data_IF_879053087875
#
_entry.id   IF_879053087875
#
_cell.length_a   1.000
_cell.length_b   1.000
_cell.length_c   1.000
_cell.angle_alpha   90.00
_cell.angle_beta   90.00
_cell.angle_gamma   90.00
#
_symmetry.space_group_name_H-M   'P 1'
#
loop_
_entity.id
_entity.type
_entity.pdbx_description
1 polymer ?
#
# COMPACT_ATOMS: atom_id res chain seq x y z
N UNK A 1 -14.97 18.04 3.36
CA UNK A 1 -13.16 17.92 2.81
C UNK A 1 -12.99 17.47 1.50
N UNK A 2 -11.99 18.44 0.96
CA UNK A 2 -11.94 17.64 -0.27
C UNK A 2 -10.86 16.93 0.05
N UNK A 3 -10.09 16.20 -1.21
CA UNK A 3 -9.04 15.38 -0.95
C UNK A 3 -7.80 16.78 -1.29
N UNK A 4 -7.89 17.56 -1.34
CA UNK A 4 -6.73 18.92 -1.31
C UNK A 4 -6.69 19.18 -0.08
N UNK A 5 -7.72 19.36 0.60
CA UNK A 5 -8.17 19.78 1.66
C UNK A 5 -7.35 18.66 3.03
N UNK A 6 -7.77 17.19 3.24
CA UNK A 6 -6.96 16.74 3.37
C UNK A 6 -5.73 16.46 3.16
N UNK A 7 -4.95 16.78 2.09
CA UNK A 7 -3.82 16.39 1.62
C UNK A 7 -3.02 18.03 2.25
N UNK A 8 -3.37 19.23 2.59
CA UNK A 8 -3.06 20.30 2.85
C UNK A 8 -3.02 19.80 4.41
N UNK A 9 -3.70 19.48 5.27
CA UNK A 9 -3.65 18.85 6.25
C UNK A 9 -2.46 18.51 6.74
N UNK A 10 -1.76 17.32 5.97
CA UNK A 10 -0.30 16.89 6.23
C UNK A 10 0.76 17.99 6.77
N UNK A 11 0.60 19.07 6.35
CA UNK A 11 1.28 19.99 6.73
C UNK A 11 1.15 20.27 8.08
N UNK A 12 0.37 20.27 8.78
CA UNK A 12 -0.23 20.61 10.25
C UNK A 12 0.60 19.57 11.18
N UNK A 13 1.02 18.44 10.73
CA UNK A 13 1.78 16.92 11.36
C UNK A 13 2.77 17.52 12.29
N UNK A 14 3.00 17.46 12.93
CA UNK A 14 4.31 17.06 14.56
C UNK A 14 5.08 16.30 13.17
N UNK A 15 6.59 16.56 14.21
CA UNK A 15 7.59 15.52 14.10
C UNK A 15 7.09 14.60 14.89
N UNK A 16 7.05 13.44 14.74
CA UNK A 16 6.87 12.04 15.37
C UNK A 16 5.08 11.68 15.27
N UNK A 17 4.32 11.84 14.79
CA UNK A 17 3.28 12.15 14.69
C UNK A 17 2.26 10.67 14.31
N UNK A 18 3.10 9.76 13.97
CA UNK A 18 2.98 7.96 14.59
C UNK A 18 3.66 7.25 15.35
N UNK A 19 2.89 7.31 16.41
CA UNK A 19 4.01 6.39 17.05
C UNK A 19 5.43 6.95 17.54
N UNK A 20 5.75 8.32 17.32
CA UNK A 20 6.90 8.80 17.50
C UNK A 20 7.91 8.77 16.23
N UNK A 21 7.32 8.35 14.96
CA UNK A 21 8.52 8.00 13.72
C UNK A 21 8.24 8.95 12.96
N UNK A 22 6.97 9.10 13.05
CA UNK A 22 6.58 10.27 11.06
C UNK A 22 7.43 11.52 11.53
N UNK A 23 7.94 11.77 9.93
CA UNK A 23 8.73 13.00 9.66
C UNK A 23 7.62 13.94 9.08
N UNK A 24 8.30 15.16 9.13
CA UNK A 24 7.40 16.48 8.39
C UNK A 24 7.49 16.63 7.33
N UNK A 25 6.12 16.97 6.98
CA UNK A 25 5.92 16.80 5.38
C UNK A 25 6.40 18.32 4.83
N UNK A 26 7.15 18.41 3.38
CA UNK A 26 7.56 20.09 3.32
C UNK A 26 6.45 20.37 2.31
N UNK A 27 6.58 21.08 2.01
CA UNK A 27 5.67 22.46 1.07
C UNK A 27 6.03 21.61 -0.07
N UNK A 28 7.32 21.64 -0.69
CA UNK A 28 7.51 21.11 -2.24
C UNK A 28 6.66 19.65 -2.29
N UNK A 29 6.68 18.93 -1.18
CA UNK A 29 6.21 17.52 -1.31
C UNK A 29 4.50 17.60 -1.52
N UNK A 30 3.87 18.55 -0.13
CA UNK A 30 2.79 18.28 -0.45
C UNK A 30 2.24 19.42 -2.06
N UNK A 31 2.70 20.43 -2.75
CA UNK A 31 2.74 20.76 -3.70
C UNK A 31 2.40 19.88 -5.05
N UNK A 32 3.65 19.38 -4.67
CA UNK A 32 4.01 17.85 -5.97
C UNK A 32 2.75 16.89 -5.73
N UNK A 33 2.58 16.39 -4.33
CA UNK A 33 1.33 15.60 -4.64
C UNK A 33 0.30 16.49 -4.88
N UNK A 34 -0.64 17.70 -4.23
CA UNK A 34 -1.51 18.21 -5.44
C UNK A 34 -1.55 18.54 -6.88
N UNK A 35 -0.53 18.54 -7.23
CA UNK A 35 0.13 18.02 -8.99
C UNK A 35 -0.30 17.09 -9.29
N UNK A 36 -0.31 15.87 -8.41
CA UNK A 36 -0.80 14.46 -8.72
C UNK A 36 -2.00 14.17 -8.69
N UNK A 37 -2.90 14.92 -8.10
CA UNK A 37 -4.13 14.35 -7.64
C UNK A 37 -4.70 15.70 -8.99
N UNK A 38 -4.31 16.93 -9.12
CA UNK A 38 -4.87 17.39 -10.18
C UNK A 38 -4.81 16.83 -11.79
N UNK A 39 -3.61 16.22 -11.77
CA UNK A 39 -3.55 15.91 -12.92
C UNK A 39 -4.17 14.57 -13.19
N UNK A 40 -4.27 13.70 -12.79
CA UNK A 40 -5.64 12.27 -12.07
C UNK A 40 -7.07 12.68 -12.45
N UNK A 41 -7.16 13.62 -12.06
CA UNK A 41 -9.15 14.58 -11.88
C UNK A 41 -8.95 15.02 -13.38
N UNK A 42 -7.84 15.86 -13.76
CA UNK A 42 -7.51 16.17 -15.49
C UNK A 42 -8.01 15.07 -16.10
N UNK A 43 -7.51 13.87 -16.12
CA UNK A 43 -7.47 12.71 -16.87
C UNK A 43 -8.55 12.09 -16.83
N UNK A 44 -9.42 12.18 -15.81
CA UNK A 44 -10.73 11.55 -15.13
C UNK A 44 -10.63 10.92 -14.27
N UNK A 45 -9.06 10.59 -13.56
CA UNK A 45 -9.71 9.76 -12.37
C UNK A 45 -10.24 10.63 -11.26
N UNK A 46 -11.59 10.44 -11.27
CA UNK A 46 -12.22 11.04 -9.77
C UNK A 46 -12.06 10.22 -8.58
N UNK A 47 -12.01 9.10 -8.70
CA UNK A 47 -11.96 8.41 -7.21
C UNK A 47 -10.55 8.36 -6.76
N UNK A 48 -10.17 9.67 -5.97
CA UNK A 48 -8.90 9.86 -5.64
C UNK A 48 -9.04 10.04 -4.15
N UNK A 49 -7.41 9.47 -3.28
CA UNK A 49 -7.16 9.60 -2.09
C UNK A 49 -5.92 9.66 -1.75
N UNK A 50 -5.40 10.35 -0.45
CA UNK A 50 -4.21 10.45 -0.13
C UNK A 50 -4.16 10.44 0.98
N UNK A 51 -2.66 9.12 1.14
CA UNK A 51 -2.33 8.82 2.80
C UNK A 51 -0.92 9.64 2.87
N UNK A 52 -0.18 9.82 4.33
CA UNK A 52 0.41 10.20 4.85
C UNK A 52 1.83 8.72 4.89
N UNK A 53 3.01 8.89 4.37
CA UNK A 53 3.85 8.09 4.29
C UNK A 53 4.61 8.45 5.45
N UNK A 54 5.49 7.63 6.54
CA UNK A 54 6.37 7.97 7.38
C UNK A 54 7.30 8.87 7.41
N UNK A 55 8.02 8.90 6.15
CA UNK A 55 9.45 9.55 6.32
C UNK A 55 9.28 10.85 5.14
N UNK A 56 7.83 11.32 5.34
CA UNK A 56 7.12 12.51 4.99
C UNK A 56 7.20 12.23 3.42
N UNK A 57 6.94 11.29 2.64
CA UNK A 57 6.64 10.64 1.65
C UNK A 57 4.97 10.82 1.74
N UNK A 58 4.26 11.00 0.41
CA UNK A 58 3.05 10.81 0.12
C UNK A 58 2.54 10.22 -1.21
N UNK A 59 1.60 9.31 -0.62
CA UNK A 59 0.77 8.39 -1.55
C UNK A 59 -0.44 8.69 -2.15
N UNK A 60 -0.80 8.80 -3.08
CA UNK A 60 -1.73 9.72 -4.03
C UNK A 60 -2.41 8.22 -4.69
N UNK A 61 -4.10 7.52 -4.68
CA UNK A 61 -4.05 6.29 -4.66
C UNK A 61 -5.40 6.87 -6.09
N UNK A 62 -5.31 6.56 -6.97
CA UNK A 62 -6.51 6.72 -7.80
C UNK A 62 -7.29 5.34 -8.15
N UNK A 63 -8.24 5.63 -7.71
CA UNK A 63 -9.14 4.00 -7.44
C UNK A 63 -10.12 3.76 -9.05
N UNK A 64 -10.26 2.60 -9.78
CA UNK A 64 -11.45 2.48 -11.11
C UNK A 64 -12.03 0.68 -11.33
N UNK A 65 -12.80 0.60 -11.24
CA UNK A 65 -13.05 -0.47 -11.43
C UNK A 65 -12.28 -2.00 -10.66
N UNK A 66 -12.15 -1.66 -9.59
CA UNK A 66 -11.27 -2.92 -8.33
C UNK A 66 -9.98 -2.68 -8.51
N UNK A 67 -9.16 -1.43 -9.47
CA UNK A 67 -7.97 -1.55 -9.75
C UNK A 67 -7.32 -0.19 -9.00
N UNK A 68 -5.82 -0.03 -8.40
CA UNK A 68 -5.69 1.26 -8.12
C UNK A 68 -4.40 1.88 -8.79
N UNK A 69 -4.22 2.58 -9.22
CA UNK A 69 -3.02 3.31 -9.10
C UNK A 69 -2.22 4.22 -7.91
N UNK A 70 -1.16 3.71 -7.59
CA UNK A 70 -0.50 4.44 -6.44
C UNK A 70 0.56 5.53 -7.26
N UNK A 71 0.94 6.29 -6.68
CA UNK A 71 1.32 7.49 -6.57
C UNK A 71 2.42 7.61 -5.59
N UNK A 72 3.41 7.10 -5.19
CA UNK A 72 4.44 8.06 -4.00
C UNK A 72 4.95 8.76 -4.53
N UNK A 73 4.84 9.84 -3.54
CA UNK A 73 5.86 11.10 -3.69
C UNK A 73 6.81 11.27 -3.30
N UNK A 74 8.18 11.43 -3.45
CA UNK A 74 8.89 10.98 -2.10
C UNK A 74 9.94 12.33 -2.02
N UNK A 75 10.22 12.69 -0.69
CA UNK A 75 10.96 13.77 -0.25
C UNK A 75 12.38 14.39 -0.68
N UNK A 76 13.08 12.96 -1.05
CA UNK A 76 14.63 12.89 -0.54
C UNK A 76 15.27 13.58 -2.06
N UNK A 77 16.26 14.37 -1.78
CA UNK A 77 17.37 15.14 -2.78
C UNK A 77 17.03 15.49 -4.16
N UNK A 78 15.41 15.47 -4.77
CA UNK A 78 14.77 15.83 -6.49
C UNK A 78 13.50 16.00 -6.78
N UNK A 79 12.73 15.07 -5.45
CA UNK A 79 11.41 14.90 -6.00
C UNK A 79 10.73 13.99 -6.82
N UNK A 80 10.90 12.73 -6.33
CA UNK A 80 10.99 11.60 -7.26
C UNK A 80 9.37 10.83 -7.25
N UNK A 81 8.80 10.49 -8.30
CA UNK A 81 7.75 10.24 -8.25
C UNK A 81 7.70 8.32 -8.88
N UNK A 82 7.28 7.27 -7.93
CA UNK A 82 6.91 6.19 -7.89
C UNK A 82 5.87 6.00 -8.08
N UNK A 83 5.57 5.02 -9.56
CA UNK A 83 4.23 4.49 -9.58
C UNK A 83 4.26 3.12 -9.82
N UNK A 84 2.59 2.64 -9.60
CA UNK A 84 2.58 0.96 -9.74
C UNK A 84 1.01 1.20 -9.45
N UNK A 85 0.83 -0.44 -10.34
CA UNK A 85 -0.86 -0.51 -10.57
C UNK A 85 -0.68 -2.00 -9.64
N UNK A 86 -2.44 -1.73 -8.54
CA UNK A 86 -2.64 -2.72 -8.24
C UNK A 86 -3.79 -3.43 -8.98
N UNK A 87 -4.09 -4.79 -9.58
CA UNK A 87 -4.96 -5.08 -9.98
C UNK A 87 -5.86 -5.72 -9.20
N UNK A 88 -7.40 -6.34 -9.89
CA UNK A 88 -8.40 -6.42 -8.83
C UNK A 88 -8.16 -8.06 -8.14
N UNK A 89 -7.47 -8.65 -8.33
CA UNK A 89 -6.71 -9.75 -7.47
C UNK A 89 -6.01 -9.78 -6.61
N UNK A 90 -5.29 -8.38 -6.43
CA UNK A 90 -4.44 -7.89 -5.15
C UNK A 90 -2.97 -8.22 -5.65
N UNK A 91 -2.67 -8.28 -7.43
CA UNK A 91 -1.37 -8.23 -7.86
C UNK A 91 -0.78 -6.80 -8.00
N UNK A 92 0.43 -6.61 -7.46
CA UNK A 92 0.66 -5.28 -7.82
C UNK A 92 1.56 -5.86 -8.59
N UNK A 93 2.37 -3.91 -9.66
CA UNK A 93 3.17 -3.98 -10.17
C UNK A 93 4.51 -3.82 -9.60
N UNK A 94 5.84 -3.54 -9.78
CA UNK A 94 6.75 -3.23 -9.67
C UNK A 94 6.95 -1.84 -9.71
N UNK A 95 6.87 -0.62 -8.39
CA UNK A 95 6.93 0.40 -9.01
C UNK A 95 8.25 1.25 -9.99
N UNK A 96 7.35 2.28 -10.61
CA UNK A 96 8.02 2.97 -12.01
C UNK A 96 8.64 4.20 -11.39
N UNK A 97 10.26 4.60 -11.17
CA UNK A 97 10.73 5.53 -10.93
C UNK A 97 10.49 6.61 -11.97
N UNK A 98 10.31 7.53 -11.46
CA UNK A 98 10.35 8.81 -12.45
C UNK A 98 11.09 10.20 -11.71
N UNK A 99 11.73 11.13 -12.51
CA UNK A 99 12.60 12.45 -11.86
C UNK A 99 11.47 13.49 -12.15
N UNK A 100 10.49 13.47 -13.02
CA UNK A 100 9.82 14.94 -13.11
C UNK A 100 8.26 14.43 -13.22
N UNK A 101 7.28 14.86 -13.27
CA UNK A 101 6.15 15.29 -13.27
C UNK A 101 5.65 14.62 -14.82
N UNK A 102 6.14 15.35 -15.39
CA UNK A 102 5.48 15.26 -16.93
C UNK A 102 5.96 13.38 -16.94
N UNK A 103 6.89 13.28 -16.95
CA UNK A 103 7.42 11.66 -17.35
C UNK A 103 5.99 11.33 -16.07
N UNK A 104 6.01 11.28 -15.10
CA UNK A 104 4.91 10.31 -14.41
C UNK A 104 3.59 10.52 -15.20
N UNK A 105 3.30 11.72 -15.31
CA UNK A 105 2.27 12.00 -15.93
C UNK A 105 1.69 11.43 -17.19
N UNK A 106 2.51 11.09 -17.69
CA UNK A 106 2.47 10.19 -19.15
C UNK A 106 2.69 8.83 -18.68
N UNK A 107 2.80 8.41 -17.46
CA UNK A 107 2.84 6.76 -17.31
C UNK A 107 1.13 6.76 -16.64
N UNK A 108 0.67 8.03 -15.97
CA UNK A 108 -1.19 7.68 -15.51
C UNK A 108 -1.50 7.90 -16.59
N UNK A 109 -1.20 8.22 -17.71
CA UNK A 109 -2.34 8.55 -18.56
C UNK A 109 -2.29 7.11 -19.40
N UNK A 110 -1.23 6.49 -19.67
CA UNK A 110 -0.69 5.19 -19.88
C UNK A 110 -1.53 3.90 -19.10
N UNK A 111 -1.55 4.38 -18.11
CA UNK A 111 -1.76 3.12 -16.74
C UNK A 111 -3.64 3.68 -16.68
N UNK A 112 -3.82 4.66 -17.17
CA UNK A 112 -5.40 5.09 -16.75
C UNK A 112 -6.18 4.00 -18.24
N UNK A 113 -5.92 4.11 -18.89
CA UNK A 113 -6.12 3.30 -20.39
C UNK A 113 -6.15 1.53 -20.24
N UNK A 114 -5.50 1.45 -19.59
CA UNK A 114 -5.22 -0.29 -18.97
C UNK A 114 -6.13 0.09 -17.78
N UNK A 115 -6.57 0.97 -17.09
CA UNK A 115 -7.91 0.62 -15.79
C UNK A 115 -8.94 0.68 -16.71
N UNK A 116 -9.50 0.93 -17.87
CA UNK A 116 -10.56 1.37 -18.83
C UNK A 116 -11.25 -0.07 -19.46
N UNK A 117 -10.52 -1.17 -19.46
CA UNK A 117 -10.76 -2.24 -20.32
C UNK A 117 -11.77 -2.85 -18.98
N UNK A 118 -13.22 -3.68 -19.67
CA UNK A 118 -13.58 -4.46 -18.60
C UNK A 118 -12.73 -5.95 -18.76
N UNK A 119 -12.79 -6.12 -17.07
CA UNK A 119 -12.25 -7.25 -16.92
C UNK A 119 -13.01 -8.34 -17.06
N UNK A 120 -12.83 -9.22 -18.63
CA UNK A 120 -13.58 -9.66 -19.00
C UNK A 120 -13.22 -10.74 -17.47
N UNK A 121 -14.93 -11.41 -17.58
CA UNK A 121 -14.47 -12.58 -16.12
C UNK A 121 -13.59 -13.19 -16.59
N UNK A 122 -12.49 -13.17 -16.15
CA UNK A 122 -11.96 -14.67 -15.74
C UNK A 122 -12.16 -15.00 -14.38
N UNK A 123 -13.25 -16.03 -14.25
CA UNK A 123 -13.49 -16.47 -13.45
C UNK A 123 -12.70 -18.01 -13.36
N UNK A 124 -11.53 -17.52 -12.78
CA UNK A 124 -10.83 -18.72 -12.57
C UNK A 124 -11.35 -19.43 -11.15
N UNK A 125 -11.19 -20.87 -11.49
CA UNK A 125 -12.13 -21.84 -10.29
C UNK A 125 -11.04 -21.50 -8.87
N UNK A 126 -11.53 -20.74 -7.88
CA UNK A 126 -10.47 -20.51 -7.02
C UNK A 126 -10.34 -21.71 -6.37
N UNK A 127 -8.47 -22.21 -6.80
CA UNK A 127 -8.04 -22.98 -6.11
C UNK A 127 -7.24 -22.53 -4.89
N UNK A 128 -8.53 -21.81 -4.34
CA UNK A 128 -7.99 -22.10 -2.56
C UNK A 128 -7.28 -23.28 -2.29
N UNK A 129 -5.86 -22.57 -2.35
CA UNK A 129 -4.91 -23.31 -1.04
C UNK A 129 -5.55 -23.34 0.47
N UNK A 130 -6.33 -24.26 0.69
CA UNK A 130 -6.26 -24.42 2.33
C UNK A 130 -5.30 -24.81 2.67
N UNK A 131 -4.50 -24.31 3.17
CA UNK A 131 -2.96 -24.63 3.80
C UNK A 131 -3.90 -25.37 5.22
N UNK A 132 -4.24 -26.72 4.91
CA UNK A 132 -3.69 -27.67 5.84
C UNK A 132 -2.67 -27.35 7.07
N UNK A 133 -3.03 -26.97 8.38
CA UNK A 133 -2.00 -26.70 9.05
C UNK A 133 -1.92 -28.17 9.78
N UNK A 134 -1.11 -28.94 9.37
CA UNK A 134 -0.51 -29.96 9.36
C UNK A 134 0.28 -29.97 10.58
N UNK A 135 -0.65 -29.41 11.24
CA UNK A 135 -0.27 -29.31 13.31
C UNK A 135 0.43 -30.87 14.15
N UNK A 136 1.15 -31.11 13.75
CA UNK A 136 2.04 -31.89 14.44
C UNK A 136 2.39 -31.33 15.62
N UNK A 137 1.37 -31.62 16.88
CA UNK A 137 1.53 -31.96 17.95
C UNK A 137 2.45 -33.18 18.79
N UNK A 138 3.31 -32.43 18.98
CA UNK A 138 4.32 -33.85 19.60
C UNK A 138 3.85 -33.97 20.95
N UNK A 139 2.96 -34.76 21.17
CA UNK A 139 2.69 -35.53 23.14
C UNK A 139 4.03 -35.16 23.26
N UNK A 140 3.47 -34.27 24.44
CA UNK A 140 4.89 -34.69 25.81
C UNK A 140 4.02 -35.86 26.39
N UNK A 141 4.98 -37.09 26.64
CA UNK A 141 4.66 -38.10 27.08
C UNK A 141 4.26 -38.03 28.51
N UNK A 142 3.29 -38.07 28.97
CA UNK A 142 3.10 -38.52 30.54
C UNK A 142 3.34 -39.75 30.91
N UNK A 143 4.52 -40.40 31.13
CA UNK A 143 4.76 -41.55 32.52
C UNK A 143 3.64 -41.42 33.57
N UNK A 144 2.74 -41.33 33.66
CA UNK A 144 2.01 -42.19 34.76
C UNK A 144 1.96 -43.39 34.81
N UNK A 145 2.70 -44.17 35.88
CA UNK A 145 1.87 -44.44 37.10
C UNK A 145 2.83 -45.64 37.91
N UNK A 146 2.83 -45.00 39.09
CA UNK A 146 3.11 -45.96 40.18
C UNK A 146 3.83 -47.02 40.81
N UNK A 147 4.44 -47.28 42.17
CA UNK A 147 4.25 -47.92 42.77
C UNK A 147 5.37 -48.71 43.20
N UNK A 148 5.65 -49.27 44.53
CA UNK A 148 6.17 -49.99 45.15
C UNK A 148 7.81 -49.95 45.92
N UNK A 149 7.72 -49.25 46.65
CA UNK A 149 8.03 -49.45 48.10
C UNK A 149 9.52 -50.91 48.13
N UNK A 150 10.36 -50.81 48.42
CA UNK A 150 10.72 -51.31 49.63
C UNK A 150 12.16 -50.81 50.64
N UNK A 151 11.46 -50.91 52.06
CA UNK A 151 12.70 -50.45 52.69
C UNK A 151 13.47 -51.70 52.81
N UNK A 152 14.54 -51.22 53.96
CA UNK A 152 15.59 -52.49 54.80
C UNK A 152 16.92 -52.75 53.49
N UNK A 153 18.06 -52.59 54.55
CA UNK A 153 18.75 -52.29 55.47
C UNK A 153 20.21 -51.59 55.56
#
# INVERSE_FOLDING_TARGET
MTVLDKLRSFGDRPEGWHYGEGDKFTSAILESAEAVVICGQLLGLDEVNVFPGLSGEVLVAFYRSGRCIEVEVDAHANQRFAVSLESSDGEQTEPVEFGNLEQMKNELKRLKDSMCLPTSAYSEPSTSTSKEIDFSAWLSDPQAVAGGRDLSF
#
